data_IF_545654017452
#
_entry.id   IF_545654017452
#
_cell.length_a   1.000
_cell.length_b   1.000
_cell.length_c   1.000
_cell.angle_alpha   90.00
_cell.angle_beta   90.00
_cell.angle_gamma   90.00
#
_symmetry.space_group_name_H-M   'P 1'
#
loop_
_entity.id
_entity.type
_entity.pdbx_description
1 polymer ?
#
# COMPACT_ATOMS: atom_id res chain seq x y z
N UNK A 1 6.72 -12.64 -11.49
CA UNK A 1 7.37 -12.15 -10.64
C UNK A 1 6.98 -12.95 -9.32
N UNK A 2 7.33 -13.50 -8.57
CA UNK A 2 6.27 -14.03 -7.14
C UNK A 2 5.55 -12.92 -6.26
N UNK A 3 6.06 -11.59 -6.04
CA UNK A 3 5.62 -10.49 -5.38
C UNK A 3 4.11 -10.27 -6.36
N UNK A 4 4.53 -10.21 -7.32
CA UNK A 4 3.06 -9.72 -8.27
C UNK A 4 2.24 -10.63 -8.27
N UNK A 5 2.18 -12.03 -8.20
CA UNK A 5 1.22 -12.94 -7.88
C UNK A 5 0.48 -12.59 -6.72
N UNK A 6 1.29 -12.87 -5.71
CA UNK A 6 0.74 -12.39 -3.91
C UNK A 6 0.05 -10.88 -3.80
N UNK A 7 0.25 -10.23 -4.49
CA UNK A 7 -0.52 -9.19 -4.76
C UNK A 7 -1.55 -9.41 -5.36
N UNK A 8 -1.72 -9.88 -6.36
CA UNK A 8 -2.58 -10.20 -7.11
C UNK A 8 -3.77 -11.72 -6.21
N UNK A 9 -2.96 -12.19 -5.32
CA UNK A 9 -3.94 -13.17 -4.62
C UNK A 9 -4.70 -12.45 -3.80
N UNK A 10 -4.36 -11.25 -2.87
CA UNK A 10 -4.25 -10.53 -2.10
C UNK A 10 -5.44 -9.68 -2.49
N UNK A 11 -5.62 -8.77 -3.65
CA UNK A 11 -6.56 -8.21 -4.15
C UNK A 11 -7.73 -9.31 -4.53
N UNK A 12 -7.81 -10.85 -5.09
CA UNK A 12 -8.56 -11.43 -5.35
C UNK A 12 -9.90 -11.82 -4.02
N UNK A 13 -9.04 -11.67 -2.86
CA UNK A 13 -9.71 -11.87 -1.07
C UNK A 13 -10.37 -10.09 -1.39
N UNK A 14 -10.36 -9.16 -1.84
CA UNK A 14 -11.31 -8.62 -1.99
C UNK A 14 -12.15 -7.73 -3.04
N UNK A 15 -11.88 -8.30 -3.95
CA UNK A 15 -11.89 -7.97 -5.37
C UNK A 15 -13.98 -8.02 -5.64
N UNK A 16 -14.95 -8.71 -4.63
CA UNK A 16 -15.70 -8.54 -4.81
C UNK A 16 -16.68 -7.68 -3.77
N UNK A 17 -15.95 -6.98 -2.76
CA UNK A 17 -16.18 -6.45 -1.32
C UNK A 17 -16.40 -4.80 -1.80
N UNK A 18 -17.58 -4.48 -1.26
CA UNK A 18 -17.66 -3.00 -0.65
C UNK A 18 -16.56 -2.65 -0.34
N UNK A 19 -16.01 -1.05 0.01
CA UNK A 19 -15.51 -0.69 1.13
C UNK A 19 -15.86 -1.15 2.19
N UNK A 20 -16.45 -0.93 2.76
CA UNK A 20 -17.40 -1.34 4.33
C UNK A 20 -17.00 -2.21 4.66
N UNK A 21 -17.71 -3.69 3.76
CA UNK A 21 -17.15 -5.16 4.04
C UNK A 21 -15.66 -5.15 4.17
N UNK A 22 -14.90 -4.64 2.99
CA UNK A 22 -13.36 -4.79 2.99
C UNK A 22 -12.90 -4.84 4.33
N UNK A 23 -13.63 -3.06 5.13
CA UNK A 23 -12.92 -2.78 6.43
C UNK A 23 -13.24 -3.55 7.65
N UNK A 24 -14.70 -4.61 7.20
CA UNK A 24 -14.93 -5.53 8.10
C UNK A 24 -14.65 -6.85 7.71
N UNK A 25 -13.49 -7.35 6.68
CA UNK A 25 -13.35 -8.98 6.50
C UNK A 25 -12.55 -9.44 7.44
N UNK A 26 -12.06 -9.26 8.52
CA UNK A 26 -11.49 -9.48 9.39
C UNK A 26 -12.23 -10.16 10.36
N UNK A 27 -13.25 -9.89 10.75
CA UNK A 27 -14.65 -10.08 10.97
C UNK A 27 -15.21 -11.77 11.08
N UNK A 28 -14.68 -12.21 9.97
CA UNK A 28 -15.26 -13.26 9.64
C UNK A 28 -13.62 -14.18 9.57
N UNK A 29 -13.72 -15.26 10.39
CA UNK A 29 -12.11 -15.70 11.00
C UNK A 29 -11.78 -16.85 9.48
N UNK A 30 -12.93 -16.86 8.17
CA UNK A 30 -12.10 -17.80 7.67
C UNK A 30 -11.49 -16.72 6.63
N UNK A 31 -12.47 -15.60 5.93
CA UNK A 31 -11.85 -14.93 4.92
C UNK A 31 -10.60 -14.40 5.44
N UNK A 32 -10.91 -13.27 7.16
CA UNK A 32 -9.80 -12.88 7.74
C UNK A 32 -8.65 -13.74 7.52
N UNK A 33 -8.51 -14.93 7.59
CA UNK A 33 -7.60 -15.88 7.41
C UNK A 33 -6.66 -15.87 6.48
N UNK A 34 -7.26 -15.96 5.15
CA UNK A 34 -6.79 -16.16 4.14
C UNK A 34 -6.34 -14.65 3.71
N UNK A 35 -6.72 -13.31 3.86
CA UNK A 35 -6.26 -12.09 3.69
C UNK A 35 -5.13 -12.19 4.21
N UNK A 36 -5.16 -12.20 5.98
CA UNK A 36 -3.71 -12.55 6.31
C UNK A 36 -2.35 -13.29 6.27
N UNK A 37 -2.86 -14.48 4.92
CA UNK A 37 -1.92 -15.35 4.78
C UNK A 37 -1.44 -14.58 3.51
N UNK A 38 -2.21 -13.84 2.51
CA UNK A 38 -1.74 -13.00 1.66
C UNK A 38 -0.75 -11.63 1.91
N UNK A 39 -1.52 -11.31 3.03
CA UNK A 39 -0.45 -10.19 3.50
C UNK A 39 0.80 -10.18 4.02
N UNK A 40 1.01 -11.74 4.63
CA UNK A 40 2.43 -12.47 4.79
C UNK A 40 3.13 -12.88 3.66
N UNK A 41 2.48 -13.36 2.54
CA UNK A 41 3.59 -13.63 1.41
C UNK A 41 3.87 -12.63 0.33
N UNK A 42 2.89 -11.32 0.26
CA UNK A 42 3.59 -9.99 0.09
C UNK A 42 4.35 -9.39 0.88
N UNK A 43 4.54 -9.33 2.31
CA UNK A 43 5.69 -8.99 3.07
C UNK A 43 6.82 -10.19 2.80
N UNK A 44 6.50 -11.71 2.56
CA UNK A 44 7.72 -12.31 2.77
C UNK A 44 8.56 -11.94 1.34
N UNK A 45 8.17 -11.78 -0.04
CA UNK A 45 8.23 -11.81 -1.00
C UNK A 45 9.05 -10.15 -1.34
N UNK A 46 8.55 -9.00 -0.78
CA UNK A 46 8.95 -8.02 -0.08
C UNK A 46 10.28 -7.69 0.37
N UNK A 47 10.16 -8.52 1.36
CA UNK A 47 11.58 -8.67 2.50
C UNK A 47 13.05 -9.09 1.68
N UNK A 48 12.16 -9.97 1.12
CA UNK A 48 13.05 -10.83 0.16
C UNK A 48 13.91 -10.29 -1.12
N UNK A 49 13.10 -9.52 -1.67
CA UNK A 49 13.24 -8.42 -3.16
C UNK A 49 14.57 -7.28 -2.74
N UNK A 50 14.11 -7.09 -0.67
CA UNK A 50 14.65 -6.15 -0.74
C UNK A 50 16.29 -6.46 -0.06
N UNK A 51 15.75 -7.76 0.21
CA UNK A 51 17.59 -8.25 0.59
C UNK A 51 18.46 -8.70 -0.23
N UNK A 52 17.98 -8.91 -1.23
CA UNK A 52 18.68 -9.18 -2.43
C UNK A 52 18.57 -7.83 -2.79
N UNK A 53 17.97 -6.66 -3.00
CA UNK A 53 18.79 -5.39 -3.58
C UNK A 53 19.45 -4.37 -2.61
N UNK A 54 19.40 -4.83 -1.26
CA UNK A 54 20.35 -4.20 -0.41
C UNK A 54 19.51 -3.36 -0.20
N UNK A 55 17.73 -3.16 -0.09
CA UNK A 55 17.41 -1.99 0.26
C UNK A 55 16.71 -2.14 1.60
N UNK A 56 16.56 -0.92 2.06
CA UNK A 56 16.29 -0.97 3.79
C UNK A 56 14.47 -0.87 3.54
N UNK A 57 13.40 -1.71 3.36
CA UNK A 57 11.96 -1.10 2.91
C UNK A 57 11.92 -0.16 4.07
N UNK A 58 11.40 -0.34 5.41
CA UNK A 58 11.42 0.87 6.56
C UNK A 58 11.66 2.40 6.22
N UNK A 59 12.96 2.04 6.12
CA UNK A 59 13.71 3.34 5.90
C UNK A 59 13.41 4.06 3.96
N UNK A 60 13.10 3.24 3.58
CA UNK A 60 12.61 3.54 2.32
C UNK A 60 11.27 4.24 2.22
N UNK A 61 10.43 3.45 2.94
CA UNK A 61 9.00 4.05 3.60
C UNK A 61 8.98 5.26 4.00
N UNK A 62 9.88 5.09 4.89
CA UNK A 62 9.85 6.71 6.01
C UNK A 62 10.19 7.53 5.15
N UNK A 63 11.33 7.32 4.03
CA UNK A 63 11.96 8.93 3.75
C UNK A 63 11.08 9.07 2.41
N UNK A 64 10.07 8.16 2.23
CA UNK A 64 8.92 8.40 0.69
C UNK A 64 8.01 9.03 1.74
N UNK A 65 7.48 9.46 2.60
CA UNK A 65 6.62 9.81 3.69
C UNK A 65 6.75 11.42 3.79
N UNK A 66 8.27 11.56 4.06
CA UNK A 66 8.86 12.80 4.52
C UNK A 66 9.23 13.23 3.39
N UNK A 67 8.93 12.86 1.90
CA UNK A 67 8.73 13.60 0.32
C UNK A 67 7.82 13.74 0.17
N UNK A 68 7.00 12.90 0.40
CA UNK A 68 5.22 12.86 0.49
C UNK A 68 4.59 14.57 1.06
N UNK A 69 5.08 14.48 2.19
CA UNK A 69 4.72 15.64 3.00
C UNK A 69 5.22 17.16 2.90
N UNK A 70 6.33 16.89 2.15
CA UNK A 70 6.75 18.32 1.51
C UNK A 70 6.08 18.59 0.15
N UNK A 71 5.75 17.77 -0.76
CA UNK A 71 5.00 17.90 -1.90
C UNK A 71 3.58 18.06 -1.64
N UNK A 72 2.87 17.72 -0.26
CA UNK A 72 1.52 18.03 0.69
C UNK A 72 1.34 18.48 1.99
N UNK A 73 1.72 19.93 1.49
CA UNK A 73 1.66 20.89 3.38
C UNK A 73 0.65 20.53 3.83
N UNK A 74 0.56 19.79 5.09
CA UNK A 74 -0.77 19.68 5.29
C UNK A 74 -1.93 20.84 5.52
N UNK A 75 -1.66 22.40 5.62
CA UNK A 75 -2.12 23.57 5.41
C UNK A 75 -3.33 23.80 3.73
N UNK A 76 -2.34 22.89 3.00
CA UNK A 76 -2.72 22.69 1.70
C UNK A 76 -4.10 21.01 1.42
N UNK A 77 -4.29 20.65 2.45
CA UNK A 77 -4.52 19.24 1.93
C UNK A 77 -5.08 18.48 3.24
N UNK A 78 -5.97 19.13 4.20
CA UNK A 78 -7.17 19.29 5.08
C UNK A 78 -8.05 19.16 4.07
N UNK A 79 -8.84 17.76 4.07
CA UNK A 79 -9.67 17.58 3.67
C UNK A 79 -9.95 17.50 1.84
N UNK A 80 -9.03 16.85 1.36
CA UNK A 80 -8.90 17.18 -0.30
C UNK A 80 -8.12 16.08 -0.89
N UNK A 81 -8.88 14.87 -1.17
CA UNK A 81 -8.17 13.83 -2.20
C UNK A 81 -7.88 13.83 -3.19
N UNK A 82 -7.83 15.17 -3.85
CA UNK A 82 -7.50 15.87 -4.82
C UNK A 82 -5.80 15.86 -5.02
N UNK A 83 -5.49 15.27 -5.68
CA UNK A 83 -4.01 15.37 -6.18
C UNK A 83 -3.75 17.00 -6.60
N UNK A 84 -2.32 17.58 -5.88
CA UNK A 84 -2.69 18.66 -6.35
C UNK A 84 -1.77 18.87 -8.23
N UNK A 85 -2.06 20.12 -8.49
CA UNK A 85 -1.07 20.12 -9.99
C UNK A 85 0.24 19.99 -10.15
N UNK A 86 1.14 19.48 -10.76
CA UNK A 86 2.51 19.16 -10.94
C UNK A 86 2.81 20.77 -11.34
N UNK A 87 3.66 21.45 -10.58
CA UNK A 87 4.70 22.52 -10.24
C UNK A 87 5.12 22.95 -11.88
N UNK A 88 4.93 22.00 -12.76
CA UNK A 88 5.20 22.69 -13.96
C UNK A 88 4.16 22.93 -15.23
N UNK A 89 3.50 23.42 -14.66
CA UNK A 89 2.33 24.57 -15.74
C UNK A 89 2.27 25.74 -15.52
N UNK A 90 3.24 26.15 -15.06
CA UNK A 90 3.45 27.87 -15.07
C UNK A 90 4.33 28.25 -16.27
N UNK A 91 4.51 27.79 -16.99
CA UNK A 91 4.69 28.32 -18.37
C UNK A 91 4.24 29.12 -19.66
#
# INVERSE_FOLDING_TARGET
MALAGEVGELLAELQWLTPEESAQVMADPEHGARVRAEIGDVMIYLARLSDILGIDPVAAATDKLTEAARRYPVERSYGSAAKAPSADSAG
#
